data_IF_925807349227
#
_entry.id   IF_925807349227
#
_cell.length_a   1.000
_cell.length_b   1.000
_cell.length_c   1.000
_cell.angle_alpha   90.00
_cell.angle_beta   90.00
_cell.angle_gamma   90.00
#
_symmetry.space_group_name_H-M   'P 1'
#
loop_
_entity.id
_entity.type
_entity.pdbx_description
1 polymer ?
#
# COMPACT_ATOMS: atom_id res chain seq x y z
N UNK A 1 -3.88 11.84 -1.18
CA UNK A 1 -4.36 12.49 -2.01
C UNK A 1 -3.89 14.05 -1.91
N UNK A 2 -3.64 14.44 -0.61
CA UNK A 2 -3.52 15.89 -0.34
C UNK A 2 -1.92 16.22 -1.32
N UNK A 3 -0.42 15.37 -1.21
CA UNK A 3 0.24 15.56 -1.81
C UNK A 3 0.39 15.25 -3.33
N UNK A 4 -0.54 14.21 -3.80
CA UNK A 4 -0.91 14.23 -5.56
C UNK A 4 -1.66 15.17 -6.02
N UNK A 5 -2.04 16.43 -5.06
CA UNK A 5 -2.98 17.29 -5.53
C UNK A 5 -1.81 18.67 -5.66
N UNK A 6 -0.95 18.95 -4.35
CA UNK A 6 -0.24 19.83 -4.11
C UNK A 6 1.12 19.69 -4.81
N UNK A 7 1.40 18.31 -5.09
CA UNK A 7 2.98 18.16 -6.43
C UNK A 7 2.95 18.32 -7.26
N UNK A 8 4.34 18.79 -7.47
CA UNK A 8 4.23 18.96 -8.89
C UNK A 8 4.69 18.41 -9.88
N UNK A 9 4.48 17.97 -11.29
CA UNK A 9 3.90 16.57 -11.60
C UNK A 9 4.92 15.48 -11.72
N UNK A 10 6.53 16.74 -12.39
CA UNK A 10 7.86 16.06 -11.95
C UNK A 10 8.23 14.96 -10.81
N UNK A 11 7.80 15.58 -9.39
CA UNK A 11 8.07 15.28 -8.05
C UNK A 11 7.02 14.55 -7.73
N UNK A 12 5.60 14.45 -8.02
CA UNK A 12 4.54 13.87 -7.75
C UNK A 12 4.93 12.39 -6.98
N UNK A 13 5.64 11.57 -7.67
CA UNK A 13 5.96 10.55 -7.82
C UNK A 13 7.08 9.96 -6.26
N UNK A 14 8.00 10.85 -6.31
CA UNK A 14 9.11 10.93 -5.54
C UNK A 14 8.15 11.09 -3.76
N UNK A 15 6.98 12.29 -4.08
CA UNK A 15 6.76 13.04 -2.42
C UNK A 15 5.43 11.54 -2.50
N UNK A 16 5.17 10.93 -3.13
CA UNK A 16 3.87 9.85 -2.73
C UNK A 16 5.00 8.32 -2.83
N UNK A 17 6.21 8.48 -2.56
CA UNK A 17 6.58 7.41 -2.14
C UNK A 17 7.33 7.53 -0.56
N UNK A 18 7.09 8.97 -0.92
CA UNK A 18 7.92 9.21 0.54
C UNK A 18 6.73 9.00 1.77
N UNK A 19 5.77 8.41 1.34
CA UNK A 19 4.56 8.57 2.45
C UNK A 19 4.91 7.06 2.68
N UNK A 20 5.17 6.05 2.03
CA UNK A 20 5.56 4.97 2.29
C UNK A 20 6.50 4.70 2.96
N UNK A 21 7.73 5.60 2.62
CA UNK A 21 9.19 5.25 3.31
C UNK A 21 8.72 5.27 4.80
N UNK A 22 7.94 6.85 5.29
CA UNK A 22 7.37 7.36 6.53
C UNK A 22 6.91 5.76 7.13
N UNK A 23 5.70 5.36 6.40
CA UNK A 23 5.20 4.49 7.09
C UNK A 23 6.18 3.02 7.79
N UNK A 24 7.05 2.86 6.87
CA UNK A 24 7.99 1.69 7.29
C UNK A 24 8.90 2.04 7.96
N UNK A 25 9.39 3.27 7.91
CA UNK A 25 10.21 4.21 8.91
C UNK A 25 9.44 4.12 10.22
N UNK A 26 8.16 4.30 10.45
CA UNK A 26 7.49 3.88 12.00
C UNK A 26 7.54 2.97 12.41
N UNK A 27 6.83 1.70 11.70
CA UNK A 27 6.88 0.62 11.77
C UNK A 27 8.06 -0.03 12.49
N UNK A 28 9.40 0.11 11.95
CA UNK A 28 10.77 -0.05 12.29
C UNK A 28 11.06 0.76 13.54
N UNK A 29 10.73 1.76 13.63
CA UNK A 29 10.56 2.57 14.88
C UNK A 29 10.14 2.70 16.11
N UNK A 30 8.70 1.81 15.42
CA UNK A 30 7.83 0.96 16.96
C UNK A 30 8.39 -0.26 17.54
N UNK A 31 9.00 -1.19 16.64
CA UNK A 31 9.88 -2.66 16.80
C UNK A 31 11.28 -2.51 17.49
N UNK A 32 11.78 -0.99 17.31
CA UNK A 32 12.92 -0.51 17.96
C UNK A 32 13.09 -0.34 19.08
N UNK A 33 11.70 0.60 19.68
CA UNK A 33 11.53 1.01 20.95
C UNK A 33 10.27 -0.18 21.53
N UNK A 34 9.91 -0.77 20.76
CA UNK A 34 9.17 -1.89 21.86
C UNK A 34 10.26 -2.61 22.38
N UNK A 35 11.70 -3.35 22.05
CA UNK A 35 12.66 -3.58 22.67
C UNK A 35 12.84 -3.14 23.98
N UNK A 36 13.05 -1.98 24.08
CA UNK A 36 13.42 -0.93 25.48
C UNK A 36 12.11 -0.47 26.53
N UNK A 37 10.93 -0.35 26.02
CA UNK A 37 9.65 0.54 26.71
C UNK A 37 8.65 -0.36 26.61
N UNK A 38 8.12 -0.51 27.85
CA UNK A 38 6.60 -1.16 28.05
C UNK A 38 5.55 -0.61 27.04
N UNK A 39 4.59 -1.28 26.94
CA UNK A 39 3.88 -0.93 25.86
C UNK A 39 2.74 0.39 25.94
N UNK A 40 3.08 0.48 26.97
CA UNK A 40 2.17 2.04 27.72
C UNK A 40 2.47 3.30 26.94
N UNK A 41 4.49 3.39 27.58
CA UNK A 41 5.27 4.66 27.06
C UNK A 41 5.34 4.19 25.89
N UNK A 42 5.64 3.07 24.67
CA UNK A 42 5.41 3.19 23.79
C UNK A 42 4.21 3.59 22.77
N UNK A 43 2.92 3.52 23.22
CA UNK A 43 1.50 4.09 22.74
C UNK A 43 1.78 5.18 23.14
N UNK A 44 1.84 5.83 23.95
CA UNK A 44 2.67 7.22 24.34
C UNK A 44 3.35 7.81 23.25
N UNK A 45 4.29 7.34 23.42
CA UNK A 45 5.29 7.92 22.10
C UNK A 45 4.99 8.17 20.81
N UNK A 46 4.06 6.82 19.99
CA UNK A 46 3.33 6.98 18.59
C UNK A 46 2.24 7.99 18.89
N UNK A 47 1.93 8.84 20.29
CA UNK A 47 0.82 9.68 20.07
C UNK A 47 1.61 11.10 19.61
N UNK A 48 3.04 11.32 19.81
CA UNK A 48 3.75 12.06 19.22
C UNK A 48 3.70 12.76 18.03
N UNK A 49 4.11 11.55 16.68
CA UNK A 49 3.83 12.12 15.17
C UNK A 49 2.38 12.86 14.95
N UNK A 50 1.66 11.87 15.30
CA UNK A 50 -0.14 12.17 15.03
C UNK A 50 0.38 13.63 15.55
N UNK A 51 0.26 13.94 16.81
CA UNK A 51 -0.22 15.25 17.15
C UNK A 51 0.79 16.39 16.24
N UNK A 52 2.49 16.22 16.00
CA UNK A 52 2.93 17.00 15.64
C UNK A 52 2.16 17.48 13.80
N UNK A 53 2.18 16.58 13.54
CA UNK A 53 1.27 16.36 11.94
C UNK A 53 -0.41 17.27 12.22
N UNK A 54 -0.76 17.41 12.99
CA UNK A 54 -2.00 18.19 13.22
C UNK A 54 -1.60 19.21 13.72
N UNK A 55 -0.45 19.55 14.45
CA UNK A 55 -0.41 21.40 14.83
C UNK A 55 0.36 22.13 13.21
N UNK A 56 0.70 20.96 12.61
CA UNK A 56 1.95 21.24 11.24
C UNK A 56 0.44 21.32 9.95
N UNK A 57 -0.04 20.64 10.05
CA UNK A 57 -0.95 20.94 8.91
C UNK A 57 -2.29 21.62 9.33
N UNK A 58 -2.38 22.46 10.34
CA UNK A 58 -2.47 23.73 10.65
C UNK A 58 -2.01 25.21 9.89
N UNK A 59 -0.90 24.80 9.71
CA UNK A 59 -0.42 25.84 8.91
C UNK A 59 0.11 25.55 7.38
N UNK A 60 -0.51 24.94 6.69
CA UNK A 60 -0.49 23.72 5.33
C UNK A 60 -1.93 24.73 4.94
N UNK A 61 -1.82 25.03 3.62
CA UNK A 61 -2.81 25.53 2.68
C UNK A 61 -3.13 24.51 2.50
N UNK A 62 -4.99 24.86 1.84
CA UNK A 62 -5.61 23.66 1.17
C UNK A 62 -5.10 23.61 -0.22
N UNK A 63 -5.83 22.80 -0.59
CA UNK A 63 -5.32 21.91 -1.86
C UNK A 63 -5.67 23.11 -3.58
N UNK A 64 -4.74 23.72 -4.41
CA UNK A 64 -5.11 24.49 -4.94
C UNK A 64 -6.31 24.28 -6.16
N UNK A 65 -6.12 22.58 -6.29
CA UNK A 65 -7.91 22.03 -6.72
C UNK A 65 -9.12 22.44 -6.06
N UNK A 66 -8.91 21.83 -5.10
CA UNK A 66 -10.39 21.91 -3.65
C UNK A 66 -10.93 23.44 -4.17
N UNK A 67 -9.86 24.56 -4.15
CA UNK A 67 -10.13 25.62 -3.61
C UNK A 67 -11.01 26.38 -4.79
N UNK A 68 -10.43 25.70 -6.15
CA UNK A 68 -10.80 26.39 -7.42
C UNK A 68 -12.08 25.57 -7.54
N UNK A 69 -12.34 24.31 -7.32
CA UNK A 69 -13.53 23.82 -7.22
C UNK A 69 -14.52 24.41 -6.67
N UNK A 70 -14.36 25.29 -5.71
CA UNK A 70 -15.37 26.08 -4.54
C UNK A 70 -15.25 27.41 -5.12
N UNK A 71 -14.60 27.95 -5.99
CA UNK A 71 -14.93 29.18 -7.25
C UNK A 71 -14.02 29.80 -6.52
N UNK A 72 -13.03 29.56 -5.34
CA UNK A 72 -12.08 30.24 -4.72
C UNK A 72 -10.98 30.45 -5.34
N UNK A 73 -10.53 31.38 -6.28
CA UNK A 73 -9.74 31.64 -7.08
C UNK A 73 -8.69 32.04 -6.82
N UNK A 74 -8.68 33.37 -6.33
CA UNK A 74 -7.67 34.17 -5.62
C UNK A 74 -6.80 33.27 -4.39
N UNK A 75 -7.15 32.04 -3.39
CA UNK A 75 -7.22 31.77 -2.32
C UNK A 75 -6.08 30.61 -2.84
N UNK A 76 -6.58 30.02 -4.34
CA UNK A 76 -5.95 28.80 -4.80
C UNK A 76 -4.67 29.50 -5.61
N UNK A 77 -4.69 30.89 -6.01
CA UNK A 77 -3.36 31.39 -6.30
C UNK A 77 -2.12 31.66 -5.31
N UNK A 78 -2.64 32.19 -4.40
CA UNK A 78 -2.21 32.40 -2.86
C UNK A 78 -1.40 30.82 -2.66
N UNK A 79 -1.99 29.73 -2.92
CA UNK A 79 -1.63 28.41 -2.01
C UNK A 79 -0.73 27.95 -3.36
N UNK A 80 -1.29 28.24 -4.68
CA UNK A 80 0.12 27.77 -5.47
C UNK A 80 1.46 28.72 -5.73
N UNK A 81 1.24 29.35 -5.10
CA UNK A 81 2.41 30.85 -4.65
C UNK A 81 3.40 30.22 -3.19
N UNK A 82 1.86 30.19 -2.38
CA UNK A 82 3.05 29.25 -1.38
C UNK A 82 3.74 27.86 -1.82
N UNK A 83 3.24 26.79 -2.69
CA UNK A 83 3.74 25.54 -3.08
C UNK A 83 5.05 25.51 -3.90
N UNK A 84 4.43 26.91 -4.63
CA UNK A 84 5.74 26.71 -5.96
C UNK A 84 6.40 27.94 -6.26
N UNK A 85 6.64 28.60 -5.16
CA UNK A 85 7.28 29.85 -5.27
C UNK A 85 6.78 30.94 -5.45
N UNK A 86 7.14 32.46 -4.91
CA UNK A 86 6.46 33.68 -5.30
C UNK A 86 6.29 34.51 -6.85
N UNK A 87 7.61 33.46 -7.78
CA UNK A 87 7.60 33.98 -9.08
C UNK A 87 7.19 33.34 -9.98
N UNK A 88 6.64 32.17 -9.27
CA UNK A 88 5.87 31.22 -10.02
C UNK A 88 4.89 31.71 -11.24
N UNK A 89 4.77 31.44 -12.32
CA UNK A 89 3.10 31.61 -13.18
C UNK A 89 2.26 30.97 -12.91
N UNK A 90 1.47 31.43 -11.73
CA UNK A 90 0.54 31.20 -11.35
C UNK A 90 -0.60 31.18 -11.93
N UNK A 91 -0.87 31.98 -12.70
CA UNK A 91 -2.24 32.13 -13.72
C UNK A 91 -2.41 30.52 -14.81
N UNK A 92 -1.66 30.49 -14.97
CA UNK A 92 -1.64 28.93 -16.63
C UNK A 92 -2.19 27.71 -15.78
N UNK A 93 -1.49 27.63 -14.79
CA UNK A 93 -2.01 26.30 -14.06
C UNK A 93 -3.34 26.55 -13.13
N UNK A 94 -3.49 27.88 -12.72
CA UNK A 94 -5.03 27.92 -12.60
C UNK A 94 -5.80 28.05 -13.09
N UNK A 95 -5.93 28.41 -15.09
CA UNK A 95 -6.16 27.82 -15.70
C UNK A 95 -6.54 26.86 -16.44
N UNK A 96 -5.33 25.92 -16.27
CA UNK A 96 -5.41 25.08 -16.64
C UNK A 96 -6.37 23.86 -15.74
N UNK A 97 -6.06 23.88 -14.30
CA UNK A 97 -7.33 23.38 -13.72
C UNK A 97 -8.51 23.61 -13.97
N UNK A 98 -8.74 24.94 -13.66
CA UNK A 98 -10.20 25.03 -14.22
C UNK A 98 -10.86 25.01 -15.65
N UNK A 99 -10.09 24.50 -16.51
CA UNK A 99 -10.17 24.02 -17.81
C UNK A 99 -10.77 22.71 -17.44
N UNK A 100 -9.89 21.45 -16.56
CA UNK A 100 -10.15 20.20 -16.50
C UNK A 100 -11.38 19.87 -15.18
N UNK A 101 -11.83 21.54 -14.69
CA UNK A 101 -12.97 21.33 -13.68
C UNK A 101 -14.05 21.63 -14.23
N UNK A 102 -14.09 22.50 -15.67
CA UNK A 102 -14.81 23.04 -16.89
C UNK A 102 -15.46 22.04 -17.23
N UNK A 103 -14.81 20.93 -17.85
CA UNK A 103 -15.19 19.95 -18.82
C UNK A 103 -15.72 19.09 -17.82
N UNK A 104 -15.55 18.76 -16.54
CA UNK A 104 -16.16 17.48 -16.06
C UNK A 104 -17.07 18.09 -14.98
N UNK A 105 -17.76 19.05 -15.28
CA UNK A 105 -19.32 19.62 -14.85
C UNK A 105 -20.16 18.62 -13.86
N UNK A 106 -20.30 19.70 -12.63
CA UNK A 106 -21.27 18.97 -11.52
C UNK A 106 -21.14 17.95 -10.70
N UNK A 107 -21.43 18.46 -9.24
CA UNK A 107 -21.34 17.90 -8.06
C UNK A 107 -21.90 15.90 -8.07
N UNK A 108 -20.51 15.61 -7.69
CA UNK A 108 -20.77 14.11 -7.78
C UNK A 108 -22.48 13.44 -7.39
N UNK A 109 -22.76 12.44 -8.62
CA UNK A 109 -24.12 12.14 -8.05
C UNK A 109 -24.32 10.61 -8.17
N UNK A 110 -24.75 9.84 -7.38
CA UNK A 110 -24.69 8.37 -7.14
C UNK A 110 -25.37 7.54 -8.37
N UNK A 111 -25.61 8.12 -9.72
CA UNK A 111 -26.19 7.78 -11.06
C UNK A 111 -24.97 7.75 -11.72
N UNK A 112 -23.90 8.62 -11.27
CA UNK A 112 -22.37 8.99 -11.91
C UNK A 112 -21.67 7.63 -11.89
N UNK A 113 -21.93 6.61 -11.02
CA UNK A 113 -21.17 5.48 -10.85
C UNK A 113 -21.76 3.98 -11.68
N UNK A 114 -22.87 4.59 -12.25
CA UNK A 114 -23.61 3.44 -13.60
C UNK A 114 -22.21 3.87 -14.47
N UNK A 115 -21.75 4.68 -14.80
CA UNK A 115 -20.43 5.19 -15.91
C UNK A 115 -19.72 4.13 -16.03
N UNK A 116 -19.40 3.34 -17.11
CA UNK A 116 -17.86 2.32 -17.59
C UNK A 116 -16.79 3.47 -17.38
N UNK A 117 -16.69 4.58 -17.16
CA UNK A 117 -15.62 5.25 -16.99
C UNK A 117 -15.24 5.51 -15.70
N UNK A 118 -16.00 5.18 -14.36
CA UNK A 118 -16.16 5.04 -13.48
C UNK A 118 -16.02 3.74 -12.37
N UNK A 119 -17.32 3.13 -12.85
CA UNK A 119 -17.29 2.30 -12.38
C UNK A 119 -15.64 1.19 -12.56
N UNK A 120 -15.30 0.67 -13.47
CA UNK A 120 -14.00 0.47 -13.45
C UNK A 120 -13.09 0.16 -13.13
N UNK A 121 -12.67 1.82 -12.67
CA UNK A 121 -11.29 2.19 -11.96
C UNK A 121 -11.84 1.95 -10.63
N UNK A 122 -13.51 1.97 -10.36
CA UNK A 122 -13.29 1.88 -8.86
C UNK A 122 -13.34 0.59 -8.11
N UNK A 123 -13.99 -0.26 -9.23
CA UNK A 123 -13.97 -1.76 -8.91
C UNK A 123 -12.45 -2.56 -9.06
N UNK A 124 -11.14 -1.98 -9.95
CA UNK A 124 -9.99 -2.61 -9.47
C UNK A 124 -9.32 -2.13 -8.39
N UNK A 125 -9.46 -0.52 -8.23
CA UNK A 125 -8.94 -0.21 -7.11
C UNK A 125 -9.38 -0.90 -5.41
N UNK A 126 -10.85 -1.31 -5.63
CA UNK A 126 -11.62 -1.92 -4.17
C UNK A 126 -10.88 -3.62 -4.62
N UNK A 127 -10.98 -4.11 -5.65
CA UNK A 127 -10.43 -5.57 -5.89
C UNK A 127 -8.97 -5.65 -5.56
N UNK A 128 -8.07 -4.40 -5.68
CA UNK A 128 -6.79 -4.39 -5.79
C UNK A 128 -6.28 -4.18 -4.09
N UNK A 129 -6.58 -3.27 -3.05
CA UNK A 129 -6.77 -3.38 -2.10
C UNK A 129 -7.28 -4.73 -1.21
N UNK A 130 -8.50 -5.32 -1.60
CA UNK A 130 -8.87 -6.95 -1.04
C UNK A 130 -7.88 -7.41 -1.15
N UNK A 131 -7.65 -7.83 -2.32
CA UNK A 131 -6.05 -8.46 -2.78
C UNK A 131 -4.58 -8.42 -2.27
N UNK A 132 -4.61 -7.07 -2.12
CA UNK A 132 -3.56 -7.14 -1.27
C UNK A 132 -3.29 -7.24 0.31
N UNK A 133 -5.42 -6.75 1.09
CA UNK A 133 -4.99 -7.94 2.30
C UNK A 133 -4.86 -9.35 2.09
N UNK A 134 -5.64 -10.13 1.93
CA UNK A 134 -5.78 -11.60 1.37
C UNK A 134 -4.63 -11.96 1.44
N UNK A 135 -3.23 -11.40 0.91
CA UNK A 135 -1.93 -11.90 1.40
C UNK A 135 -2.02 -12.42 2.42
N UNK A 136 -1.93 -12.01 3.24
CA UNK A 136 -2.33 -11.73 4.84
C UNK A 136 -1.00 -11.00 5.57
N UNK A 137 -0.35 -10.40 4.75
CA UNK A 137 0.68 -9.24 5.06
C UNK A 137 0.47 -8.69 6.46
N UNK A 138 -0.75 -7.91 6.69
CA UNK A 138 -0.77 -7.16 8.24
C UNK A 138 -1.18 -8.86 9.31
N UNK A 139 -1.45 -9.99 9.41
CA UNK A 139 -1.50 -10.91 9.57
C UNK A 139 -0.53 -11.29 10.49
N UNK A 140 0.72 -11.53 8.87
CA UNK A 140 2.20 -12.08 9.68
C UNK A 140 2.52 -11.05 10.38
N UNK A 141 2.86 -9.34 10.20
CA UNK A 141 3.64 -8.19 10.58
C UNK A 141 2.53 -8.41 12.08
N UNK A 142 1.31 -8.44 12.68
CA UNK A 142 0.88 -8.34 14.24
C UNK A 142 1.55 -9.87 14.37
N UNK A 143 1.43 -11.12 14.07
CA UNK A 143 1.64 -12.27 14.50
C UNK A 143 3.15 -12.75 14.38
N UNK A 144 4.40 -11.95 14.18
CA UNK A 144 5.55 -12.07 13.77
C UNK A 144 6.49 -12.42 15.09
N UNK A 145 5.85 -12.23 15.78
CA UNK A 145 6.83 -12.31 17.28
C UNK A 145 6.32 -13.63 17.60
N UNK A 146 4.63 -14.20 17.69
CA UNK A 146 4.28 -15.41 17.80
C UNK A 146 4.77 -16.78 16.62
N UNK A 147 4.93 -16.10 15.14
CA UNK A 147 5.24 -16.98 14.61
C UNK A 147 6.76 -17.34 14.75
N UNK A 148 7.52 -16.36 15.13
CA UNK A 148 9.21 -16.96 15.47
C UNK A 148 9.07 -17.45 16.76
N UNK A 149 8.69 -17.54 17.60
CA UNK A 149 8.49 -18.47 19.19
C UNK A 149 8.06 -19.71 18.83
N UNK A 150 6.78 -19.75 17.97
CA UNK A 150 6.45 -21.05 17.27
C UNK A 150 7.47 -21.96 16.30
N UNK A 151 8.22 -20.83 15.83
CA UNK A 151 9.57 -21.36 15.29
C UNK A 151 10.90 -22.03 16.24
N UNK A 152 10.58 -21.93 17.26
CA UNK A 152 11.63 -22.15 18.13
C UNK A 152 12.55 -21.03 18.13
N UNK A 153 12.59 -19.70 17.86
CA UNK A 153 13.63 -18.59 18.21
C UNK A 153 14.11 -18.17 19.23
N UNK A 154 14.60 -18.58 19.37
CA UNK A 154 15.22 -17.96 20.98
C UNK A 154 15.23 -16.09 21.38
N UNK A 155 15.73 -15.43 20.20
CA UNK A 155 15.79 -13.95 19.98
C UNK A 155 14.45 -13.35 19.09
N UNK A 156 13.11 -13.60 19.70
CA UNK A 156 11.68 -12.99 18.71
C UNK A 156 12.39 -11.49 18.64
N UNK A 157 12.56 -10.67 19.42
CA UNK A 157 12.40 -9.02 18.92
C UNK A 157 13.96 -8.80 17.99
N UNK A 158 14.45 -9.30 18.42
CA UNK A 158 15.72 -9.33 16.91
C UNK A 158 14.83 -9.46 15.55
N UNK A 159 14.39 -10.49 16.08
CA UNK A 159 13.96 -10.71 14.11
C UNK A 159 12.43 -9.88 13.87
N UNK A 160 12.12 -9.15 14.78
CA UNK A 160 11.25 -8.46 14.38
C UNK A 160 11.43 -7.07 13.47
N UNK A 161 12.91 -6.46 14.36
CA UNK A 161 13.77 -5.50 14.02
C UNK A 161 14.13 -5.64 12.92
N UNK A 162 14.85 -7.02 12.45
CA UNK A 162 15.57 -7.51 10.97
C UNK A 162 14.48 -7.37 9.97
N UNK A 163 13.32 -7.75 10.29
CA UNK A 163 11.82 -7.58 9.57
C UNK A 163 11.95 -6.00 9.21
N UNK A 164 11.71 -5.44 9.99
CA UNK A 164 11.61 -3.86 9.69
C UNK A 164 13.08 -2.87 8.91
N UNK A 165 13.95 -3.61 9.31
CA UNK A 165 15.04 -3.46 8.61
C UNK A 165 14.86 -3.49 7.35
N UNK A 166 15.14 -4.95 6.46
CA UNK A 166 14.52 -5.25 5.28
C UNK A 166 13.34 -4.69 4.48
N UNK A 167 12.65 -4.67 5.35
CA UNK A 167 11.03 -3.35 5.47
C UNK A 167 11.66 -2.32 4.21
N UNK A 168 12.46 -1.30 5.39
CA UNK A 168 12.78 -0.11 4.77
C UNK A 168 13.81 0.08 3.46
N UNK A 169 14.45 -1.34 3.91
CA UNK A 169 16.04 -1.03 2.16
C UNK A 169 15.05 -1.61 1.16
N UNK A 170 14.10 -2.61 1.00
CA UNK A 170 13.53 -2.99 0.05
C UNK A 170 11.97 -1.79 -0.66
N UNK A 171 11.76 -1.17 0.20
CA UNK A 171 10.77 0.01 0.21
C UNK A 171 11.63 0.85 -0.32
N UNK A 172 12.77 1.19 0.24
CA UNK A 172 13.55 2.59 -0.88
C UNK A 172 14.34 1.75 -1.96
N UNK A 173 14.61 0.71 -2.37
CA UNK A 173 14.86 -0.13 -3.16
C UNK A 173 13.75 0.06 -4.52
N UNK A 174 12.22 -0.24 -3.95
CA UNK A 174 11.48 0.38 -4.57
C UNK A 174 10.58 1.26 -5.21
N UNK A 175 11.03 2.57 -4.46
CA UNK A 175 10.71 3.26 -5.26
C UNK A 175 11.88 4.14 -6.04
N UNK A 176 13.18 3.39 -6.34
CA UNK A 176 13.86 3.82 -7.11
C UNK A 176 13.70 3.10 -8.25
N UNK A 177 13.37 2.15 -8.66
CA UNK A 177 12.68 0.59 -9.48
C UNK A 177 11.47 1.12 -9.94
N UNK A 178 10.97 1.54 -9.27
CA UNK A 178 9.16 1.85 -9.43
C UNK A 178 8.73 2.78 -11.16
N UNK A 179 9.59 3.72 -10.79
CA UNK A 179 9.61 4.66 -11.94
C UNK A 179 10.90 4.00 -13.36
N UNK A 180 11.51 3.41 -12.91
CA UNK A 180 11.99 2.29 -14.17
C UNK A 180 11.49 1.27 -14.78
N UNK A 181 10.85 0.37 -13.90
CA UNK A 181 10.45 -0.91 -14.16
C UNK A 181 8.94 -1.10 -14.84
N UNK A 182 7.84 0.23 -14.32
CA UNK A 182 6.98 -0.24 -14.60
C UNK A 182 5.66 -0.48 -13.31
N UNK A 183 4.70 -0.15 -13.12
CA UNK A 183 3.84 -0.56 -11.89
C UNK A 183 3.21 -2.32 -12.52
N UNK A 184 3.21 -2.59 -13.26
CA UNK A 184 2.13 -4.12 -13.30
C UNK A 184 3.43 -4.97 -13.68
N UNK A 185 4.27 -4.74 -14.17
CA UNK A 185 5.94 -5.44 -13.97
C UNK A 185 6.13 -5.72 -12.64
N UNK A 186 6.19 -4.85 -11.50
CA UNK A 186 6.62 -4.85 -10.50
C UNK A 186 5.10 -5.52 -9.44
N UNK A 187 4.40 -5.42 -9.45
CA UNK A 187 3.23 -6.28 -8.99
C UNK A 187 3.45 -7.54 -9.24
N UNK A 188 3.62 -8.11 -10.62
CA UNK A 188 4.19 -9.66 -11.02
C UNK A 188 5.36 -10.24 -10.20
N UNK A 189 6.19 -9.52 -10.10
CA UNK A 189 7.51 -9.83 -9.85
C UNK A 189 7.37 -10.35 -8.25
N UNK A 190 6.53 -8.76 -7.55
CA UNK A 190 6.87 -8.85 -6.03
C UNK A 190 5.51 -10.14 -5.85
N UNK A 191 4.53 -9.89 -6.24
CA UNK A 191 3.94 -11.35 -6.26
C UNK A 191 4.34 -12.89 -6.67
N UNK A 192 4.89 -12.58 -7.18
CA UNK A 192 5.50 -14.51 -7.51
C UNK A 192 6.59 -14.47 -6.74
N UNK A 193 7.42 -13.72 -5.77
CA UNK A 193 8.47 -13.52 -4.82
C UNK A 193 7.45 -14.14 -3.43
N UNK A 194 6.11 -13.52 -3.40
CA UNK A 194 5.61 -14.30 -2.10
C UNK A 194 5.20 -15.29 -1.66
N UNK A 195 4.30 -15.88 -3.35
CA UNK A 195 3.74 -16.81 -3.61
C UNK A 195 5.05 -17.97 -2.88
N UNK A 196 6.25 -17.82 -3.94
CA UNK A 196 7.42 -18.98 -3.40
C UNK A 196 7.76 -18.99 -1.60
N UNK A 197 7.51 -17.83 -1.34
CA UNK A 197 8.21 -17.25 -0.03
C UNK A 197 6.91 -18.27 1.00
N UNK A 198 5.49 -18.09 0.72
CA UNK A 198 4.53 -18.45 1.75
C UNK A 198 4.28 -19.84 0.90
N UNK A 199 4.58 -20.22 0.23
CA UNK A 199 4.72 -21.60 -0.17
C UNK A 199 5.68 -22.41 1.05
N UNK A 200 6.81 -21.94 0.78
CA UNK A 200 8.33 -22.33 1.97
C UNK A 200 8.10 -22.60 2.83
N UNK A 201 7.13 -21.35 3.35
CA UNK A 201 6.34 -21.15 5.02
C UNK A 201 5.37 -22.54 5.41
N UNK A 202 4.63 -22.66 4.28
CA UNK A 202 3.74 -24.28 4.53
C UNK A 202 4.45 -24.82 4.75
N UNK A 203 5.27 -25.24 3.23
CA UNK A 203 6.06 -26.24 3.96
C UNK A 203 7.31 -27.10 4.93
N UNK A 204 7.24 -25.16 5.43
CA UNK A 204 8.42 -25.55 7.03
C UNK A 204 7.36 -25.67 7.80
N UNK A 205 5.96 -25.67 8.23
CA UNK A 205 5.30 -25.81 8.95
C UNK A 205 4.72 -27.13 9.13
N UNK A 206 4.80 -27.73 7.87
CA UNK A 206 4.30 -28.63 7.69
C UNK A 206 5.67 -29.73 7.93
N UNK A 207 6.55 -29.78 7.84
CA UNK A 207 7.84 -30.66 8.41
C UNK A 207 7.70 -30.60 9.73
N UNK A 208 7.67 -29.56 10.40
CA UNK A 208 7.88 -29.29 11.99
C UNK A 208 6.62 -29.82 12.55
N UNK A 209 5.44 -30.13 11.90
CA UNK A 209 3.89 -30.66 12.74
C UNK A 209 4.33 -32.19 12.56
N UNK A 210 5.22 -33.10 11.92
CA UNK A 210 4.80 -34.05 11.93
C UNK A 210 5.49 -34.84 12.69
N UNK A 211 5.80 -35.46 13.85
CA UNK A 211 6.67 -36.22 15.12
C UNK A 211 7.30 -37.15 14.16
N UNK A 212 8.60 -36.85 13.93
CA UNK A 212 9.59 -37.81 13.52
C UNK A 212 9.66 -38.52 14.31
N UNK A 213 9.21 -40.13 14.15
CA UNK A 213 9.59 -41.27 14.90
C UNK A 213 10.94 -41.70 14.32
N UNK A 214 11.86 -41.32 15.67
CA UNK A 214 13.54 -42.00 15.26
C UNK A 214 14.50 -41.18 14.42
N UNK A 215 13.87 -39.96 13.93
CA UNK A 215 15.58 -39.00 13.26
C UNK A 215 15.98 -38.02 14.55
N UNK A 216 17.73 -38.13 14.53
CA UNK A 216 17.96 -36.78 14.91
C UNK A 216 17.18 -35.97 14.97
N UNK A 217 17.94 -34.71 16.23
CA UNK A 217 17.17 -33.70 16.49
C UNK A 217 17.18 -32.69 14.81
N UNK A 218 15.54 -32.31 14.75
CA UNK A 218 15.58 -31.71 13.45
C UNK A 218 16.77 -30.36 13.24
N UNK A 219 17.82 -30.58 12.22
CA UNK A 219 18.30 -29.28 11.98
C UNK A 219 17.29 -28.25 11.80
N UNK A 220 18.32 -27.29 12.22
CA UNK A 220 17.68 -26.03 12.89
C UNK A 220 16.98 -25.55 11.42
N UNK A 221 16.11 -25.18 10.70
CA UNK A 221 14.96 -25.07 9.98
C UNK A 221 14.51 -23.47 10.07
N UNK A 222 14.94 -22.84 11.50
CA UNK A 222 14.16 -22.13 11.58
C UNK A 222 14.78 -20.95 10.57
N UNK A 223 16.11 -21.17 10.17
CA UNK A 223 16.37 -20.16 9.09
C UNK A 223 15.76 -20.28 7.84
N UNK A 224 14.91 -21.42 7.67
CA UNK A 224 13.99 -21.55 6.58
C UNK A 224 12.62 -20.23 7.18
N UNK A 225 11.92 -20.42 7.80
CA UNK A 225 11.18 -19.53 8.10
C UNK A 225 11.72 -18.13 8.34
N UNK A 226 12.82 -17.93 8.66
CA UNK A 226 13.47 -16.41 8.88
C UNK A 226 13.45 -15.75 7.01
N UNK A 227 14.14 -16.81 6.50
CA UNK A 227 14.74 -16.67 5.13
C UNK A 227 13.01 -16.16 4.04
N UNK A 228 11.97 -16.97 4.78
CA UNK A 228 10.94 -17.02 3.94
C UNK A 228 9.90 -15.73 4.41
N UNK A 229 10.18 -15.40 5.84
CA UNK A 229 9.58 -13.91 6.02
C UNK A 229 10.14 -12.79 5.41
N UNK A 230 11.56 -13.12 5.29
CA UNK A 230 12.45 -12.12 4.92
C UNK A 230 12.03 -11.49 3.33
N UNK A 231 11.86 -12.65 2.42
CA UNK A 231 11.65 -12.84 1.22
C UNK A 231 9.70 -12.26 1.03
N UNK A 232 9.03 -12.90 2.22
CA UNK A 232 8.07 -12.32 1.97
C UNK A 232 7.71 -10.58 1.72
N UNK A 233 8.43 -10.03 2.98
CA UNK A 233 8.39 -8.97 3.29
C UNK A 233 9.19 -8.04 2.18
N UNK A 234 10.14 -8.59 1.64
CA UNK A 234 10.34 -7.76 0.47
C UNK A 234 9.91 -8.23 -0.55
N UNK A 235 9.33 -9.08 -1.38
CA UNK A 235 8.46 -9.03 -1.89
C UNK A 235 7.35 -7.87 -1.79
N UNK A 236 6.62 -8.06 -0.79
CA UNK A 236 5.73 -7.05 -0.42
C UNK A 236 5.88 -5.49 -0.50
N UNK A 237 7.11 -5.36 -0.05
CA UNK A 237 7.93 -3.73 -0.06
C UNK A 237 8.13 -3.53 -1.38
N UNK A 238 8.84 -4.76 -2.56
CA UNK A 238 9.19 -3.99 -3.67
C UNK A 238 7.75 -3.03 -4.79
N UNK A 239 6.80 -4.62 -4.13
CA UNK A 239 5.55 -4.03 -5.25
C UNK A 239 4.19 -3.65 -4.34
N UNK A 240 3.43 -4.72 -3.88
CA UNK A 240 2.19 -4.94 -3.13
C UNK A 240 2.04 -3.55 -2.00
N UNK A 241 3.15 -3.30 -1.39
CA UNK A 241 2.60 -2.00 -0.26
C UNK A 241 2.67 -0.95 -1.59
N UNK A 242 3.89 -0.26 -2.29
CA UNK A 242 3.51 0.90 -2.55
C UNK A 242 2.12 1.31 -3.46
N UNK A 243 2.67 0.31 -4.62
CA UNK A 243 2.06 0.51 -5.80
C UNK A 243 0.45 0.49 -5.57
N UNK A 244 -0.35 -0.04 -5.27
CA UNK A 244 -2.04 -0.19 -4.68
C UNK A 244 -2.54 0.89 -4.49
N UNK A 245 -1.73 1.81 -3.38
CA UNK A 245 -1.80 2.89 -2.78
C UNK A 245 -1.73 4.17 -4.08
N UNK A 246 -0.53 4.01 -5.19
CA UNK A 246 -0.08 4.91 -5.99
C UNK A 246 -1.17 4.71 -6.77
N UNK A 247 -1.51 3.07 -7.91
CA UNK A 247 -2.75 3.02 -8.72
C UNK A 247 -3.83 3.58 -8.50
N UNK A 248 -4.67 3.37 -7.31
CA UNK A 248 -5.81 4.17 -7.15
C UNK A 248 -6.06 5.70 -7.04
N UNK A 249 -4.67 6.28 -6.58
CA UNK A 249 -4.66 7.95 -6.88
C UNK A 249 -4.19 8.18 -8.35
N UNK A 250 -3.88 7.10 -9.13
CA UNK A 250 -3.92 7.83 -10.51
C UNK A 250 -5.16 7.54 -11.14
N UNK A 251 -6.07 6.00 -11.23
CA UNK A 251 -6.48 5.27 -11.70
C UNK A 251 -8.41 5.64 -10.97
N UNK A 252 -8.34 6.51 -10.73
CA UNK A 252 -9.78 7.52 -10.20
C UNK A 252 -9.86 8.49 -10.78
N UNK A 253 -11.33 8.79 -10.75
CA UNK A 253 -11.77 10.55 -11.89
C UNK A 253 -11.74 11.22 -10.70
N UNK A 254 -11.22 12.76 -10.55
CA UNK A 254 -11.48 13.52 -9.89
C UNK A 254 -12.88 13.78 -9.63
N UNK A 255 -13.77 13.59 -10.29
CA UNK A 255 -15.29 13.59 -10.19
C UNK A 255 -15.88 12.62 -8.82
N UNK A 256 -15.31 11.91 -8.84
CA UNK A 256 -15.44 10.69 -7.82
C UNK A 256 -14.71 10.52 -6.79
N UNK A 257 -13.47 11.13 -6.59
CA UNK A 257 -12.12 10.94 -6.07
C UNK A 257 -12.55 10.77 -4.54
N UNK A 258 -13.21 11.75 -3.93
CA UNK A 258 -13.74 11.43 -2.17
C UNK A 258 -14.67 10.51 -1.99
N UNK A 259 -15.44 9.81 -2.78
CA UNK A 259 -16.24 8.41 -2.46
C UNK A 259 -15.68 7.23 -3.01
N UNK A 260 -15.12 7.31 -3.91
CA UNK A 260 -14.27 6.50 -4.26
C UNK A 260 -13.06 6.04 -3.73
N UNK A 261 -12.16 6.76 -3.65
CA UNK A 261 -10.91 6.64 -2.13
C UNK A 261 -11.78 6.41 -0.98
N UNK A 262 -12.78 6.84 -0.10
CA UNK A 262 -13.32 6.58 0.84
C UNK A 262 -13.46 5.06 1.00
N UNK A 263 -14.17 4.63 -0.05
CA UNK A 263 -14.40 3.05 -0.59
C UNK A 263 -13.72 2.11 -0.62
N UNK A 264 -12.20 2.35 -1.27
CA UNK A 264 -10.92 1.81 -1.62
C UNK A 264 -10.39 1.59 -0.27
N UNK A 265 -10.09 2.50 0.55
CA UNK A 265 -9.69 2.49 1.87
C UNK A 265 -10.68 1.75 2.72
N UNK A 266 -11.75 2.07 2.68
CA UNK A 266 -12.60 1.25 3.72
C UNK A 266 -12.91 -0.02 3.60
N UNK A 267 -12.40 -0.63 2.45
CA UNK A 267 -12.77 -2.50 1.74
C UNK A 267 -10.74 -2.46 2.29
N UNK A 268 -9.96 -1.73 1.45
CA UNK A 268 -8.53 -2.04 2.34
C UNK A 268 -8.47 -2.43 4.27
N UNK A 269 -9.00 -0.98 4.89
CA UNK A 269 -8.76 -1.74 6.59
C UNK A 269 -9.94 -2.91 6.98
N UNK A 270 -10.87 -2.72 5.93
CA UNK A 270 -11.96 -3.56 6.28
C UNK A 270 -11.42 -5.24 6.29
N UNK A 271 -10.97 -5.32 5.19
CA UNK A 271 -10.23 -6.75 4.61
C UNK A 271 -8.94 -7.21 5.56
N UNK A 272 -8.28 -5.88 6.27
CA UNK A 272 -7.42 -5.86 6.85
C UNK A 272 -7.83 -6.25 8.27
N UNK A 273 -9.10 -5.84 8.88
CA UNK A 273 -9.46 -6.26 10.16
C UNK A 273 -9.67 -7.93 9.92
N UNK A 274 -10.60 -8.53 8.98
CA UNK A 274 -11.27 -9.62 8.54
C UNK A 274 -9.87 -10.62 9.03
N UNK A 275 -9.04 -10.27 7.99
CA UNK A 275 -8.07 -11.20 7.88
C UNK A 275 -6.72 -11.31 8.84
N UNK A 276 -7.01 -10.22 9.81
CA UNK A 276 -6.55 -10.20 11.28
C UNK A 276 -6.93 -11.05 12.26
N UNK A 277 -8.77 -10.92 12.47
CA UNK A 277 -9.50 -11.22 13.26
C UNK A 277 -9.67 -13.14 12.36
N UNK A 278 -9.94 -13.40 11.63
CA UNK A 278 -9.63 -15.07 11.19
C UNK A 278 -8.52 -15.47 11.59
N UNK A 279 -7.09 -14.90 11.50
CA UNK A 279 -6.05 -15.48 10.91
C UNK A 279 -5.94 -16.82 12.38
N UNK A 280 -6.20 -16.35 13.65
CA UNK A 280 -5.78 -17.90 14.57
C UNK A 280 -6.94 -18.47 14.63
N UNK A 281 -8.03 -18.22 14.03
CA UNK A 281 -9.15 -19.15 13.53
C UNK A 281 -8.51 -20.03 12.25
N UNK A 282 -8.01 -19.96 11.34
CA UNK A 282 -7.45 -20.58 10.48
C UNK A 282 -5.85 -21.52 10.61
N UNK A 283 -5.39 -20.55 11.70
CA UNK A 283 -4.06 -21.62 12.46
C UNK A 283 -4.29 -22.69 13.16
N UNK A 284 -6.00 -22.62 13.81
CA UNK A 284 -6.31 -23.61 14.67
C UNK A 284 -7.01 -24.77 13.53
N UNK A 285 -7.98 -24.10 12.57
CA UNK A 285 -8.37 -24.81 11.93
C UNK A 285 -8.10 -25.49 10.76
N UNK A 286 -7.10 -24.97 9.87
CA UNK A 286 -6.95 -25.30 8.58
C UNK A 286 -5.48 -25.83 9.34
N UNK A 287 -4.69 -25.78 10.41
CA UNK A 287 -3.10 -25.95 10.63
C UNK A 287 -2.56 -24.50 10.25
N UNK A 288 -1.08 -24.42 10.82
CA UNK A 288 -0.33 -23.72 10.28
C UNK A 288 0.17 -23.79 8.72
N UNK A 289 0.24 -24.98 8.61
CA UNK A 289 0.39 -25.37 6.93
C UNK A 289 -0.09 -24.98 6.56
N UNK A 290 -1.39 -25.31 6.51
CA UNK A 290 -2.53 -24.96 5.49
C UNK A 290 -3.13 -23.26 5.64
N UNK A 291 -3.00 -22.48 6.49
CA UNK A 291 -2.98 -21.54 6.54
C UNK A 291 -1.64 -20.78 5.65
N UNK A 292 -0.62 -20.51 5.46
CA UNK A 292 -0.04 -20.32 4.42
C UNK A 292 -0.01 -20.72 3.31
N UNK A 293 -0.35 -22.00 2.78
CA UNK A 293 -0.58 -22.34 1.73
C UNK A 293 -2.36 -21.61 0.54
N UNK A 294 -2.99 -21.69 2.01
CA UNK A 294 -4.07 -20.58 1.47
C UNK A 294 -3.22 -19.10 0.91
N UNK A 295 -2.58 -18.79 1.69
CA UNK A 295 -2.15 -17.01 1.87
C UNK A 295 -1.23 -17.47 0.09
N UNK A 296 -0.32 -18.46 0.03
CA UNK A 296 0.16 -18.57 -1.66
C UNK A 296 -0.98 -18.95 -2.66
N UNK A 297 -1.77 -19.15 -2.61
CA UNK A 297 -3.30 -19.53 -3.58
C UNK A 297 -4.03 -18.27 -3.41
N UNK A 298 -3.77 -17.07 -2.58
CA UNK A 298 -4.56 -16.04 -2.64
C UNK A 298 -3.64 -15.20 -3.98
N UNK A 299 -2.18 -15.33 -3.31
CA UNK A 299 -1.57 -14.23 -3.95
C UNK A 299 -0.95 -14.77 -5.20
N UNK A 300 -1.38 -15.71 -5.78
CA UNK A 300 -1.41 -16.53 -6.99
C UNK A 300 -2.35 -15.99 -7.83
N UNK A 301 -4.19 -15.76 -7.08
CA UNK A 301 -4.75 -15.35 -7.66
C UNK A 301 -4.54 -13.70 -8.01
N UNK A 302 -3.90 -13.42 -6.90
CA UNK A 302 -3.51 -11.61 -7.03
C UNK A 302 -2.88 -11.26 -8.41
N UNK A 303 -1.87 -12.00 -8.51
CA UNK A 303 -0.95 -12.28 -9.51
C UNK A 303 -1.83 -12.58 -11.13
N UNK A 304 -2.64 -13.40 -11.35
CA UNK A 304 -3.68 -13.29 -12.03
C UNK A 304 -4.67 -12.28 -12.50
N UNK A 305 -4.81 -11.79 -11.15
CA UNK A 305 -5.62 -10.33 -11.15
C UNK A 305 -5.01 -9.23 -11.92
N UNK A 306 -3.91 -9.05 -11.26
CA UNK A 306 -2.91 -8.32 -12.02
C UNK A 306 -2.53 -8.36 -13.21
N UNK A 307 -2.56 -9.12 -14.04
CA UNK A 307 -2.29 -9.61 -15.19
C UNK A 307 -3.04 -9.66 -16.63
N UNK A 308 -4.43 -9.58 -15.94
CA UNK A 308 -5.40 -9.38 -16.63
C UNK A 308 -6.75 -7.51 -17.00
N UNK A 309 -6.37 -7.29 -15.53
CA UNK A 309 -7.36 -6.32 -15.48
C UNK A 309 -6.87 -4.89 -14.66
N UNK A 310 -5.19 -5.44 -14.20
CA UNK A 310 -4.44 -3.59 -14.49
C UNK A 310 -3.80 -3.51 -15.52
N UNK A 311 -3.83 -2.21 -16.14
CA UNK A 311 -3.27 -1.31 -17.12
C UNK A 311 -1.93 -0.87 -16.57
N UNK A 312 -0.61 -1.11 -17.06
CA UNK A 312 0.65 -0.37 -17.09
C UNK A 312 0.03 1.08 -17.44
N UNK A 313 0.43 2.18 -16.03
CA UNK A 313 0.21 3.55 -16.02
C UNK A 313 1.26 4.01 -15.86
N UNK A 314 2.36 3.67 -16.09
CA UNK A 314 3.60 4.49 -16.28
C UNK A 314 3.31 5.18 -17.60
N UNK A 315 4.01 6.38 -17.37
CA UNK A 315 4.46 7.53 -18.22
C UNK A 315 3.07 7.88 -19.13
N UNK A 316 1.42 7.18 -18.58
CA UNK A 316 0.61 7.77 -19.08
C UNK A 316 0.07 8.94 -18.25
N UNK A 317 -0.58 10.16 -18.54
CA UNK A 317 -1.30 10.83 -18.05
C UNK A 317 -2.81 10.64 -17.66
N UNK A 318 -3.10 11.65 -16.70
CA UNK A 318 -4.80 10.88 -16.08
C UNK A 318 -5.83 10.92 -17.11
N UNK A 319 -5.56 11.36 -17.96
CA UNK A 319 -6.48 11.73 -18.71
C UNK A 319 -6.32 10.13 -19.87
N UNK A 320 -5.31 9.97 -20.06
CA UNK A 320 -5.41 8.82 -20.99
C UNK A 320 -5.52 7.56 -20.23
N UNK A 321 -5.13 7.46 -18.83
CA UNK A 321 -5.45 6.10 -18.15
C UNK A 321 -7.21 6.61 -17.63
N UNK A 322 -7.93 6.73 -18.08
CA UNK A 322 -9.85 7.26 -17.75
C UNK A 322 -10.00 6.52 -19.23
N UNK A 323 -9.28 7.65 -20.44
CA UNK A 323 -9.29 6.66 -21.84
C UNK A 323 -9.44 5.57 -22.02
N UNK A 324 -8.00 4.43 -21.26
CA UNK A 324 -8.22 3.00 -21.08
C UNK A 324 -9.66 2.63 -20.78
N UNK A 325 -9.76 3.21 -19.67
CA UNK A 325 -11.09 2.26 -18.21
C UNK A 325 -12.54 2.63 -19.57
N UNK A 326 -12.65 3.56 -19.91
CA UNK A 326 -13.96 3.94 -20.87
C UNK A 326 -13.92 3.37 -22.45
N UNK A 327 -12.38 2.96 -22.78
CA UNK A 327 -12.23 2.02 -24.25
C UNK A 327 -12.45 2.39 -25.30
N UNK A 328 -12.19 3.91 -25.10
CA UNK A 328 -12.17 5.11 -26.24
C UNK A 328 -10.62 5.19 -26.41
N UNK A 329 -10.09 4.58 -27.50
CA UNK A 329 -8.76 5.27 -28.31
C UNK A 329 -8.54 6.03 -28.37
N UNK A 330 -8.06 7.06 -26.88
CA UNK A 330 -7.55 8.27 -27.15
C UNK A 330 -6.29 8.80 -28.55
N UNK A 331 -6.49 10.08 -28.78
CA UNK A 331 -5.48 10.36 -30.24
C UNK A 331 -4.22 9.67 -29.83
#
# INVERSE_FOLDING_TARGET
LYISETAHERVRGLLGSCVQLMVVLGIMGVYLAGMFMDWRWLAICCSVPPTLLMVSMYFMPETPRYLLFHGKRQEAEDALRYLRGPDAPVEWECARIEDACGEQGSSFRLSDLKDPGIYKPLMVGVMLMAFQQMTGINAIMFYAQNIFEQAHFQNSDLASVLVGLIQVVFTGIAAVIMDKAGRKVLLVISGAAMIVSTAAFGVYFYLMSKPAVGAEPHQDLTWLALASMAVFISGFAIGWGPIPWLIMSEVIPIRVRGFASAAVVLTNWGMAFVVTKTFQNMMDGLTSAGTFWLFSVMCALNIVFTIFFIPETKGKTLEQIEAIFRGTSGP
#
